data_IF_615092255799
#
_entry.id   IF_615092255799
#
_cell.length_a   1.000
_cell.length_b   1.000
_cell.length_c   1.000
_cell.angle_alpha   90.00
_cell.angle_beta   90.00
_cell.angle_gamma   90.00
#
_symmetry.space_group_name_H-M   'P 1'
#
loop_
_entity.id
_entity.type
_entity.pdbx_description
1 polymer ?
#
# COMPACT_ATOMS: atom_id res chain seq x y z
N UNK A 1 1.20 -8.43 32.57
CA UNK A 1 0.08 -9.43 31.62
C UNK A 1 1.05 -10.86 32.28
N UNK A 2 0.06 -11.77 32.90
CA UNK A 2 0.12 -12.94 32.98
C UNK A 2 -0.20 -13.63 32.13
N UNK A 3 0.55 -14.80 31.74
CA UNK A 3 0.63 -15.52 30.39
C UNK A 3 -0.35 -16.06 30.16
N UNK A 4 -2.04 -16.16 31.22
CA UNK A 4 -3.17 -16.36 30.92
C UNK A 4 -3.61 -15.49 30.10
N UNK A 5 -3.69 -14.54 30.27
CA UNK A 5 -4.03 -13.09 29.93
C UNK A 5 -3.42 -12.89 28.38
N UNK A 6 -2.16 -13.42 27.71
CA UNK A 6 -2.20 -13.11 26.52
C UNK A 6 -2.45 -14.70 25.73
N UNK A 7 -3.13 -15.38 26.54
CA UNK A 7 -3.49 -16.58 25.65
C UNK A 7 -4.97 -16.28 25.34
N UNK A 8 -5.57 -15.77 26.03
CA UNK A 8 -7.01 -15.02 26.12
C UNK A 8 -6.92 -14.33 24.76
N UNK A 9 -5.76 -13.50 24.81
CA UNK A 9 -5.73 -12.04 23.70
C UNK A 9 -5.34 -13.01 22.20
N UNK A 10 -5.05 -14.32 22.36
CA UNK A 10 -4.34 -14.51 21.13
C UNK A 10 -5.74 -15.47 20.69
N UNK A 11 -6.48 -16.23 21.30
CA UNK A 11 -7.65 -16.88 21.09
C UNK A 11 -8.41 -15.85 20.42
N UNK A 12 -8.48 -14.46 21.25
CA UNK A 12 -9.61 -13.69 20.45
C UNK A 12 -9.17 -12.91 18.83
N UNK A 13 -7.71 -12.83 18.45
CA UNK A 13 -6.99 -12.80 17.39
C UNK A 13 -7.24 -13.54 16.87
N UNK A 14 -7.10 -15.24 16.67
CA UNK A 14 -7.17 -15.98 15.90
C UNK A 14 -9.12 -16.15 15.15
N UNK A 15 -9.81 -15.73 16.41
CA UNK A 15 -10.91 -15.72 16.15
C UNK A 15 -11.66 -14.72 15.05
N UNK A 16 -10.77 -13.83 15.47
CA UNK A 16 -10.84 -12.08 14.78
C UNK A 16 -10.65 -12.40 12.93
N UNK A 17 -9.28 -13.05 12.96
CA UNK A 17 -8.76 -13.43 11.72
C UNK A 17 -9.70 -14.58 10.96
N UNK A 18 -10.04 -15.36 11.52
CA UNK A 18 -11.32 -16.44 11.13
C UNK A 18 -12.66 -16.25 11.06
N UNK A 19 -12.81 -14.78 11.53
CA UNK A 19 -13.93 -14.55 10.92
C UNK A 19 -13.83 -13.65 9.26
N UNK A 20 -12.71 -12.97 9.59
CA UNK A 20 -12.40 -11.94 8.46
C UNK A 20 -12.13 -13.29 7.21
N UNK A 21 -11.35 -13.93 7.48
CA UNK A 21 -11.32 -15.36 6.57
C UNK A 21 -12.25 -15.52 5.81
N UNK A 22 -13.21 -16.14 6.67
CA UNK A 22 -14.50 -16.56 6.20
C UNK A 22 -14.97 -15.35 5.42
N UNK A 23 -15.27 -13.92 5.74
CA UNK A 23 -16.35 -12.80 5.10
C UNK A 23 -15.36 -12.46 3.27
N UNK A 24 -14.23 -12.83 3.64
CA UNK A 24 -12.90 -13.11 2.22
C UNK A 24 -13.56 -14.27 1.47
N UNK A 25 -14.11 -15.34 1.93
CA UNK A 25 -13.93 -16.55 1.17
C UNK A 25 -15.52 -16.42 0.64
N UNK A 26 -16.64 -15.46 1.34
CA UNK A 26 -17.90 -15.16 1.23
C UNK A 26 -17.70 -14.58 -0.05
N UNK A 27 -16.70 -13.24 -0.31
CA UNK A 27 -16.97 -12.04 -1.22
C UNK A 27 -16.68 -12.81 -2.49
N UNK A 28 -15.32 -13.19 -2.61
CA UNK A 28 -14.02 -13.97 -3.37
C UNK A 28 -14.20 -15.05 -3.39
N UNK A 29 -14.10 -15.81 -2.90
CA UNK A 29 -14.17 -17.40 -3.13
C UNK A 29 -13.17 -18.18 -3.11
N UNK A 30 -12.67 -18.74 -3.80
CA UNK A 30 -11.54 -19.84 -3.24
C UNK A 30 -10.61 -18.91 -4.20
N UNK A 31 -10.53 -17.85 -4.99
CA UNK A 31 -9.91 -16.71 -5.29
C UNK A 31 -8.96 -15.81 -5.03
N UNK A 32 -9.78 -15.57 -3.69
CA UNK A 32 -9.51 -14.53 -2.66
C UNK A 32 -8.33 -15.07 -2.02
N UNK A 33 -7.86 -16.27 -2.50
CA UNK A 33 -6.11 -16.68 -1.96
C UNK A 33 -5.66 -16.52 -3.15
N UNK A 34 -5.95 -16.66 -4.35
CA UNK A 34 -5.02 -16.15 -5.54
C UNK A 34 -4.32 -15.21 -5.69
N UNK A 35 -3.50 -15.01 -6.35
CA UNK A 35 -2.81 -13.52 -6.72
C UNK A 35 -3.93 -13.33 -7.72
N UNK A 36 -3.72 -11.47 -7.61
CA UNK A 36 -4.09 -11.40 -8.68
C UNK A 36 -3.60 -11.62 -9.85
N UNK A 37 -3.99 -12.11 -11.06
CA UNK A 37 -3.53 -12.08 -12.03
C UNK A 37 -3.50 -10.80 -12.80
N UNK A 38 -4.14 -9.38 -12.76
CA UNK A 38 -3.63 -8.52 -13.05
C UNK A 38 -2.30 -7.96 -12.52
N UNK A 39 -1.19 -7.21 -13.38
CA UNK A 39 -0.11 -6.99 -12.63
C UNK A 39 -0.70 -5.61 -11.44
N UNK A 40 0.38 -5.49 -10.11
CA UNK A 40 -0.18 -4.27 -8.91
C UNK A 40 0.39 -3.38 -9.69
N UNK A 41 -1.11 -2.59 -9.24
CA UNK A 41 -0.89 -1.12 -9.86
C UNK A 41 0.22 -0.34 -9.14
N UNK A 42 0.69 0.70 -10.10
CA UNK A 42 1.58 1.96 -9.33
C UNK A 42 0.81 2.33 -8.01
N UNK A 43 1.83 2.38 -7.12
CA UNK A 43 1.38 3.14 -5.84
C UNK A 43 0.89 4.59 -6.24
N UNK A 44 1.70 5.40 -7.08
CA UNK A 44 1.27 6.85 -6.76
C UNK A 44 -0.03 6.60 -7.57
N UNK A 45 -0.45 5.95 -8.65
CA UNK A 45 -1.64 6.35 -9.71
C UNK A 45 -2.92 5.70 -8.33
N UNK A 46 -2.61 4.47 -7.52
CA UNK A 46 -3.59 4.35 -6.91
C UNK A 46 -3.99 4.80 -5.72
N UNK A 47 -2.71 5.89 -5.22
CA UNK A 47 -3.46 6.77 -4.27
C UNK A 47 -3.82 8.03 -4.62
N UNK A 48 -3.84 8.45 -5.96
CA UNK A 48 -4.00 9.61 -6.26
C UNK A 48 -5.63 9.13 -6.81
N UNK A 49 -5.87 7.92 -7.30
CA UNK A 49 -7.10 7.43 -7.48
C UNK A 49 -8.15 7.41 -6.33
N UNK A 50 -7.74 7.13 -5.13
CA UNK A 50 -8.54 6.54 -3.78
C UNK A 50 -8.73 7.67 -3.57
N UNK A 51 -8.08 8.90 -3.24
CA UNK A 51 -7.94 9.80 -2.83
C UNK A 51 -9.23 10.72 -3.35
N UNK A 52 -8.96 11.09 -4.84
CA UNK A 52 -10.07 11.31 -5.51
C UNK A 52 -11.33 10.82 -5.58
N UNK A 53 -11.47 9.69 -5.41
CA UNK A 53 -12.96 8.86 -5.09
C UNK A 53 -13.45 9.09 -3.88
N UNK A 54 -12.14 8.98 -2.83
CA UNK A 54 -13.03 9.20 -1.23
C UNK A 54 -13.23 10.87 -1.03
N UNK A 55 -12.94 11.27 -1.75
CA UNK A 55 -12.85 12.70 -1.44
C UNK A 55 -14.31 13.40 -2.26
N UNK A 56 -14.87 12.86 -3.33
CA UNK A 56 -15.75 13.12 -4.43
C UNK A 56 -17.31 12.64 -3.34
N UNK A 57 -16.95 11.45 -2.74
CA UNK A 57 -17.99 11.08 -1.81
C UNK A 57 -18.24 12.42 -0.47
N UNK A 58 -17.20 12.84 -0.05
CA UNK A 58 -17.37 14.06 1.11
C UNK A 58 -18.13 14.95 0.16
N UNK A 59 -17.54 15.99 -0.81
CA UNK A 59 -17.66 17.00 -1.80
C UNK A 59 -19.61 16.92 -2.02
N UNK A 60 -20.07 16.03 -2.30
CA UNK A 60 -21.28 15.86 -2.91
C UNK A 60 -22.25 15.69 -1.54
N UNK A 61 -21.90 15.12 -0.34
CA UNK A 61 -22.84 15.42 0.91
C UNK A 61 -22.74 16.54 1.14
N UNK A 62 -21.66 17.51 1.23
CA UNK A 62 -21.27 18.95 1.54
C UNK A 62 -21.95 19.93 0.54
N UNK A 63 -22.79 19.81 -0.64
CA UNK A 63 -23.50 20.41 -1.73
C UNK A 63 -24.91 19.98 -1.52
N UNK A 64 -25.41 18.81 -1.33
CA UNK A 64 -26.75 18.64 -0.69
C UNK A 64 -27.21 19.45 0.86
N UNK A 65 -26.26 19.59 1.69
CA UNK A 65 -26.56 20.18 2.86
C UNK A 65 -26.59 21.77 2.36
N UNK A 66 -26.29 22.07 1.41
CA UNK A 66 -26.14 23.30 1.07
C UNK A 66 -27.35 23.88 0.13
N UNK A 67 -28.19 22.86 -0.28
CA UNK A 67 -29.12 23.29 -0.91
C UNK A 67 -30.42 23.93 -0.62
N UNK A 68 -30.45 23.61 0.85
CA UNK A 68 -31.78 23.64 1.29
C UNK A 68 -32.47 25.01 2.21
N UNK A 69 -31.18 25.67 2.31
CA UNK A 69 -31.02 26.55 3.37
C UNK A 69 -31.17 28.07 2.06
N UNK A 70 -31.50 28.06 1.01
CA UNK A 70 -31.35 29.78 0.30
C UNK A 70 -32.27 30.18 -0.76
N UNK A 71 -33.35 30.09 -0.13
CA UNK A 71 -34.17 31.23 -0.68
C UNK A 71 -34.20 32.58 -0.22
N UNK A 72 -33.42 33.50 -0.88
CA UNK A 72 -33.73 34.89 -0.16
C UNK A 72 -32.79 35.80 -0.58
N UNK A 73 -33.02 37.33 -1.55
CA UNK A 73 -32.23 37.86 -2.53
C UNK A 73 -31.28 38.96 -1.77
N UNK A 74 -30.08 39.36 -2.12
CA UNK A 74 -29.56 40.50 -1.86
C UNK A 74 -27.77 40.35 -1.32
N UNK A 75 -26.87 41.02 -1.78
CA UNK A 75 -27.11 42.25 -2.73
C UNK A 75 -25.12 42.36 -2.91
N UNK A 76 -24.30 43.25 -3.60
CA UNK A 76 -23.28 43.92 -3.68
C UNK A 76 -21.57 42.94 -3.74
N UNK A 77 -21.05 42.86 -4.34
CA UNK A 77 -19.65 42.70 -4.55
C UNK A 77 -19.01 44.09 -3.77
N UNK A 78 -17.84 44.08 -4.39
CA UNK A 78 -16.64 43.24 -3.39
C UNK A 78 -15.76 44.15 -2.71
N UNK A 79 -14.94 43.51 -1.84
CA UNK A 79 -13.89 44.01 -1.40
C UNK A 79 -12.85 42.92 -0.87
N UNK A 80 -11.41 43.99 -1.29
CA UNK A 80 -10.09 43.07 -0.98
C UNK A 80 -9.31 42.61 -0.26
N UNK A 81 -8.57 41.83 -0.47
CA UNK A 81 -7.47 41.06 0.65
C UNK A 81 -7.91 40.13 1.59
N UNK A 82 -7.57 39.09 1.67
CA UNK A 82 -7.10 38.54 3.10
C UNK A 82 -6.41 36.74 2.33
N UNK A 83 -5.18 36.97 2.03
CA UNK A 83 -4.33 35.37 1.74
C UNK A 83 -3.76 35.45 3.24
N UNK A 84 -4.80 34.43 3.82
CA UNK A 84 -4.79 34.04 5.54
C UNK A 84 -3.85 32.55 4.91
N UNK A 85 -3.11 32.62 4.71
CA UNK A 85 -1.63 31.06 5.02
C UNK A 85 -1.98 31.15 6.49
N UNK A 86 -2.94 30.06 6.61
CA UNK A 86 -2.92 29.09 8.16
C UNK A 86 -2.12 28.41 8.10
N UNK A 87 -0.40 28.87 8.73
CA UNK A 87 0.49 27.69 9.31
C UNK A 87 -0.97 26.88 10.70
N UNK A 88 -1.49 26.21 10.09
CA UNK A 88 -2.04 25.19 11.17
C UNK A 88 -0.49 24.06 11.62
N UNK A 89 0.22 24.88 12.81
CA UNK A 89 1.00 23.63 13.68
C UNK A 89 -0.04 23.16 14.67
N UNK A 90 0.09 21.60 14.18
CA UNK A 90 -0.39 20.59 15.13
C UNK A 90 0.81 19.76 15.23
N UNK A 91 1.43 19.86 16.49
CA UNK A 91 2.24 19.20 16.71
C UNK A 91 1.70 18.06 17.67
N UNK A 92 1.50 16.75 16.76
CA UNK A 92 1.07 15.48 17.06
C UNK A 92 2.38 14.75 16.84
N UNK A 93 2.72 14.05 17.52
CA UNK A 93 4.20 13.57 17.61
C UNK A 93 4.13 11.85 16.87
N UNK A 94 4.37 11.97 15.46
CA UNK A 94 4.77 11.20 14.47
C UNK A 94 6.14 10.93 15.10
N UNK A 95 6.61 9.64 15.49
CA UNK A 95 7.93 8.91 15.60
C UNK A 95 8.10 8.07 14.16
N UNK A 96 9.13 8.93 13.92
CA UNK A 96 9.66 8.82 12.24
C UNK A 96 10.10 7.52 12.67
N UNK A 97 9.34 6.32 12.31
CA UNK A 97 10.03 4.97 12.47
C UNK A 97 10.58 4.71 11.38
N UNK A 98 12.07 4.33 11.36
CA UNK A 98 13.25 4.44 10.21
C UNK A 98 12.71 2.75 9.60
N UNK A 99 11.52 2.74 8.51
CA UNK A 99 11.22 1.17 8.15
C UNK A 99 12.07 1.70 6.58
N UNK A 100 12.83 2.30 6.29
CA UNK A 100 13.42 1.99 4.66
C UNK A 100 14.74 1.22 4.82
N UNK A 101 15.56 0.73 6.10
CA UNK A 101 16.71 -0.12 5.72
C UNK A 101 16.31 -1.23 5.28
N UNK A 102 15.04 -1.90 5.36
CA UNK A 102 14.48 -3.52 4.80
C UNK A 102 14.32 -3.50 3.27
N UNK A 103 14.20 -1.79 2.88
CA UNK A 103 13.80 -2.23 1.32
C UNK A 103 15.24 -2.25 0.44
N UNK A 104 16.34 -1.80 1.44
CA UNK A 104 17.76 -1.61 0.61
C UNK A 104 18.71 -3.09 1.18
N UNK A 105 18.17 -3.84 1.67
CA UNK A 105 18.32 -4.56 1.99
C UNK A 105 18.41 -5.48 0.69
N UNK A 106 17.19 -5.80 0.95
CA UNK A 106 16.38 -6.83 -0.34
C UNK A 106 17.01 -6.92 -1.73
N UNK A 107 17.37 -5.57 -2.13
CA UNK A 107 17.50 -5.02 -3.57
C UNK A 107 19.20 -5.81 -3.81
N UNK A 108 20.30 -5.27 -2.40
CA UNK A 108 21.38 -5.96 -2.37
C UNK A 108 21.52 -6.97 -3.07
N UNK A 109 20.46 -8.02 -2.13
CA UNK A 109 20.74 -9.80 -2.06
C UNK A 109 20.45 -10.04 -3.27
N UNK A 110 19.08 -9.33 -4.18
CA UNK A 110 18.58 -9.63 -5.34
C UNK A 110 20.04 -9.21 -6.20
N UNK A 111 20.76 -8.37 -6.51
CA UNK A 111 21.99 -8.01 -7.50
C UNK A 111 22.84 -9.07 -7.06
N UNK A 112 23.50 -9.55 -6.11
CA UNK A 112 24.34 -10.86 -5.34
C UNK A 112 24.06 -12.10 -5.74
N UNK A 113 22.69 -12.17 -5.51
CA UNK A 113 22.47 -13.62 -6.58
C UNK A 113 22.23 -13.53 -8.04
N UNK A 114 21.95 -12.37 -8.96
CA UNK A 114 21.82 -12.22 -10.37
C UNK A 114 23.45 -12.53 -10.78
N UNK A 115 24.58 -11.45 -9.54
CA UNK A 115 25.57 -11.70 -10.52
C UNK A 115 26.67 -13.11 -10.03
N UNK A 116 26.02 -14.03 -8.85
CA UNK A 116 26.28 -15.49 -9.28
C UNK A 116 26.26 -16.20 -10.30
N UNK A 117 24.33 -16.32 -10.10
CA UNK A 117 23.67 -16.49 -11.34
C UNK A 117 24.88 -16.92 -12.58
N UNK A 118 25.36 -15.36 -13.18
CA UNK A 118 26.03 -15.08 -14.30
C UNK A 118 27.48 -15.27 -14.16
N UNK A 119 27.84 -15.78 -13.15
CA UNK A 119 29.42 -15.85 -12.91
C UNK A 119 29.76 -17.56 -13.03
N UNK A 120 28.37 -18.10 -12.70
CA UNK A 120 28.58 -19.90 -12.58
C UNK A 120 28.18 -19.83 -14.25
N UNK A 121 27.12 -19.00 -14.84
CA UNK A 121 26.70 -19.34 -16.21
C UNK A 121 28.17 -19.31 -16.95
N UNK A 122 28.84 -18.24 -16.92
CA UNK A 122 30.06 -17.56 -17.81
C UNK A 122 31.00 -18.97 -17.20
N UNK A 123 30.81 -19.53 -16.07
CA UNK A 123 32.22 -20.58 -15.92
C UNK A 123 31.81 -21.95 -16.53
N UNK A 124 30.61 -22.17 -16.61
CA UNK A 124 30.18 -23.50 -17.06
C UNK A 124 30.20 -23.52 -18.67
N UNK A 125 29.67 -22.15 -19.56
CA UNK A 125 30.16 -22.25 -20.70
C UNK A 125 31.96 -21.90 -21.57
N UNK A 126 32.52 -21.70 -20.00
CA UNK A 126 33.84 -22.10 -20.20
C UNK A 126 34.11 -23.18 -20.46
N UNK A 127 33.54 -24.44 -19.11
CA UNK A 127 33.67 -25.57 -19.23
C UNK A 127 33.54 -26.51 -19.91
N UNK A 128 32.07 -26.11 -20.82
CA UNK A 128 31.48 -26.58 -22.30
C UNK A 128 32.89 -26.49 -23.40
N UNK A 129 33.08 -25.39 -23.44
CA UNK A 129 34.13 -25.10 -24.55
C UNK A 129 35.48 -25.21 -24.38
N UNK A 130 35.92 -25.82 -23.20
CA UNK A 130 37.05 -26.59 -23.04
C UNK A 130 37.05 -28.14 -22.82
N UNK A 131 35.90 -28.07 -23.20
CA UNK A 131 35.68 -29.88 -23.78
C UNK A 131 35.85 -30.72 -21.55
N UNK A 132 35.91 -30.12 -20.83
CA UNK A 132 35.95 -30.37 -19.82
C UNK A 132 34.00 -30.81 -18.98
N UNK A 133 33.30 -30.43 -19.77
CA UNK A 133 32.21 -30.86 -19.56
C UNK A 133 30.68 -30.84 -20.47
N UNK A 134 30.37 -32.32 -21.07
CA UNK A 134 29.76 -32.77 -22.01
C UNK A 134 28.65 -32.31 -22.15
N UNK A 135 27.59 -31.31 -23.03
CA UNK A 135 26.21 -31.26 -23.04
C UNK A 135 25.80 -32.07 -22.82
N UNK A 136 24.93 -32.44 -22.37
CA UNK A 136 23.76 -33.42 -22.15
C UNK A 136 22.77 -32.93 -23.49
N UNK A 137 22.33 -34.03 -24.25
CA UNK A 137 21.79 -33.82 -24.97
C UNK A 137 20.35 -34.25 -24.97
#
# INVERSE_FOLDING_TARGET
MNEGDLEKLAVEELLREAKRGRERAKDMGPAGWDKCPVPPANKRFLINTLASQLSDKNRQQRSERKKSDNDGPSSSSPSTNQRRATARSSSTGKSRTHHDADSASRKKDRHRKSQQKRNLFITLKSQIKKGQIKKSE
#
